data_IF_556206719686
#
_entry.id   IF_556206719686
#
_cell.length_a   1.000
_cell.length_b   1.000
_cell.length_c   1.000
_cell.angle_alpha   90.00
_cell.angle_beta   90.00
_cell.angle_gamma   90.00
#
_symmetry.space_group_name_H-M   'P 1'
#
loop_
_entity.id
_entity.type
_entity.pdbx_description
1 polymer ?
#
# COMPACT_ATOMS: atom_id res chain seq x y z
N UNK A 1 -6.12 24.67 -14.92
CA UNK A 1 -5.44 24.09 -16.08
C UNK A 1 -4.88 23.09 -16.30
N UNK A 2 -3.80 22.69 -15.79
CA UNK A 2 -3.20 21.68 -16.03
C UNK A 2 -4.01 19.84 -15.96
N UNK A 3 -4.49 20.25 -15.05
CA UNK A 3 -5.27 18.79 -14.54
C UNK A 3 -6.42 19.17 -15.74
N UNK A 4 -6.98 19.72 -16.65
CA UNK A 4 -7.96 19.53 -17.48
C UNK A 4 -7.37 18.83 -18.77
N UNK A 5 -5.92 19.34 -19.20
CA UNK A 5 -4.96 19.06 -20.43
C UNK A 5 -4.95 18.03 -19.88
N UNK A 6 -4.20 16.89 -18.54
CA UNK A 6 -4.40 15.78 -18.38
C UNK A 6 -5.71 14.52 -18.98
N UNK A 7 -6.74 15.64 -18.18
CA UNK A 7 -7.52 15.07 -18.30
C UNK A 7 -8.40 14.60 -20.07
N UNK A 8 -8.23 15.46 -20.96
CA UNK A 8 -8.15 15.47 -22.34
C UNK A 8 -7.20 14.42 -22.69
N UNK A 9 -5.89 14.63 -22.07
CA UNK A 9 -4.61 13.20 -23.17
C UNK A 9 -5.17 12.45 -22.87
N UNK A 10 -5.50 11.89 -21.59
CA UNK A 10 -6.00 10.62 -21.15
C UNK A 10 -7.17 10.26 -22.40
N UNK A 11 -8.40 10.97 -22.28
CA UNK A 11 -9.12 10.71 -23.14
C UNK A 11 -9.36 10.70 -24.45
N UNK A 12 -8.51 10.95 -25.51
CA UNK A 12 -7.83 11.10 -26.51
C UNK A 12 -7.04 9.63 -26.86
N UNK A 13 -6.24 9.55 -25.58
CA UNK A 13 -5.31 8.56 -26.03
C UNK A 13 -6.31 7.21 -25.63
N UNK A 14 -7.64 7.50 -24.65
CA UNK A 14 -8.62 5.79 -24.54
C UNK A 14 -9.10 5.98 -25.74
N UNK A 15 -9.60 6.82 -26.78
CA UNK A 15 -10.04 6.92 -28.12
C UNK A 15 -9.28 6.35 -28.50
N UNK A 16 -7.79 6.58 -28.75
CA UNK A 16 -6.65 5.97 -30.03
C UNK A 16 -6.75 4.63 -29.91
N UNK A 17 -6.29 4.31 -28.15
CA UNK A 17 -6.27 2.81 -28.52
C UNK A 17 -7.41 1.90 -27.53
N UNK A 18 -8.61 2.30 -28.16
CA UNK A 18 -9.96 1.62 -27.86
C UNK A 18 -9.93 0.47 -28.15
N UNK A 19 -9.43 -0.09 -29.09
CA UNK A 19 -9.88 -1.42 -29.48
C UNK A 19 -8.16 -2.26 -29.66
N UNK A 20 -6.95 -1.57 -29.02
CA UNK A 20 -5.74 -1.90 -28.30
C UNK A 20 -5.98 -2.59 -26.81
N UNK A 21 -5.75 -4.52 -26.87
CA UNK A 21 -5.80 -5.23 -25.37
C UNK A 21 -4.51 -4.08 -24.63
N UNK A 22 -5.72 -4.34 -23.47
CA UNK A 22 -5.01 -3.64 -22.10
C UNK A 22 -3.51 -4.40 -21.60
N UNK A 23 -3.53 -5.49 -21.82
CA UNK A 23 -2.37 -6.03 -21.44
C UNK A 23 -1.08 -5.73 -21.82
N UNK A 24 -1.17 -5.58 -23.46
CA UNK A 24 -0.16 -4.79 -24.58
C UNK A 24 -0.05 -4.06 -24.13
N UNK A 25 -0.11 -2.93 -23.12
CA UNK A 25 -0.12 -1.58 -23.36
C UNK A 25 1.21 -1.24 -22.32
N UNK A 26 1.75 -0.01 -22.58
CA UNK A 26 2.74 0.06 -21.36
C UNK A 26 1.85 0.52 -19.63
N UNK A 27 1.00 1.06 -20.43
CA UNK A 27 0.43 1.68 -19.15
C UNK A 27 -0.64 0.79 -18.91
N UNK A 28 -0.93 0.36 -17.94
CA UNK A 28 -2.38 -0.59 -18.01
C UNK A 28 -3.37 0.39 -17.41
N UNK A 29 -4.79 0.45 -17.31
CA UNK A 29 -5.78 1.33 -16.81
C UNK A 29 -6.40 -0.23 -15.70
N UNK A 30 -6.30 -0.47 -14.47
CA UNK A 30 -6.90 -1.15 -13.92
C UNK A 30 -8.41 -1.79 -13.97
N UNK A 31 -8.90 -0.72 -14.37
CA UNK A 31 -10.87 -0.56 -14.46
C UNK A 31 -10.84 -1.75 -15.97
N UNK A 32 -9.88 -1.83 -16.65
CA UNK A 32 -9.80 -2.33 -18.20
C UNK A 32 -9.18 -3.77 -18.24
N UNK A 33 -9.13 -4.27 -17.25
CA UNK A 33 -8.30 -5.78 -16.65
C UNK A 33 -9.16 -6.41 -16.72
N UNK A 34 -9.42 -7.57 -17.46
CA UNK A 34 -10.35 -9.06 -17.32
C UNK A 34 -10.38 -9.79 -16.13
N UNK A 35 -9.81 -8.89 -14.71
CA UNK A 35 -9.42 -9.32 -14.05
C UNK A 35 -9.61 -8.85 -12.67
N UNK A 36 -10.49 -9.66 -11.61
CA UNK A 36 -10.22 -8.67 -10.27
C UNK A 36 -9.24 -8.46 -9.41
N UNK A 37 -9.01 -7.15 -9.26
CA UNK A 37 -7.25 -7.03 -8.79
C UNK A 37 -7.64 -6.33 -7.21
N UNK A 38 -7.20 -6.92 -6.45
CA UNK A 38 -6.95 -6.70 -4.78
C UNK A 38 -6.36 -5.65 -4.31
N UNK A 39 -6.80 -4.29 -4.08
CA UNK A 39 -6.13 -3.18 -4.50
C UNK A 39 -6.77 -2.66 -2.80
N UNK A 40 -5.92 -1.27 -2.31
CA UNK A 40 -6.03 -0.72 -1.21
C UNK A 40 -7.45 0.17 -1.37
N UNK A 41 -8.60 0.09 -0.14
CA UNK A 41 -9.99 0.67 -0.45
C UNK A 41 -9.70 2.46 -0.11
N UNK A 42 -8.45 2.58 0.72
CA UNK A 42 -8.08 3.66 0.86
C UNK A 42 -7.31 4.92 0.13
N UNK A 43 -5.93 3.81 -0.68
CA UNK A 43 -6.01 4.39 -1.86
C UNK A 43 -5.99 3.67 -3.19
N UNK A 44 -6.89 3.41 -3.61
CA UNK A 44 -6.97 3.13 -4.64
C UNK A 44 -6.04 3.23 -6.08
N UNK A 45 -5.74 2.46 -6.99
CA UNK A 45 -4.89 3.20 -8.04
C UNK A 45 -5.73 2.79 -9.07
N UNK A 46 -5.10 3.58 -9.36
CA UNK A 46 -5.90 3.60 -11.43
C UNK A 46 -5.21 2.80 -12.76
N UNK A 47 -3.72 2.74 -12.45
CA UNK A 47 -3.23 2.62 -13.29
C UNK A 47 -1.78 1.30 -12.90
N UNK A 48 -0.99 0.28 -13.67
CA UNK A 48 -0.02 0.02 -13.63
C UNK A 48 1.04 0.37 -14.27
N UNK A 49 2.36 0.57 -14.44
CA UNK A 49 3.28 1.21 -15.60
C UNK A 49 4.26 0.42 -15.94
N UNK A 50 4.50 -0.06 -16.83
CA UNK A 50 6.21 -0.73 -17.02
C UNK A 50 7.11 0.26 -18.07
N UNK A 51 6.87 1.66 -18.17
CA UNK A 51 7.42 2.64 -18.89
C UNK A 51 9.07 2.37 -18.11
N UNK A 52 8.93 2.05 -17.07
CA UNK A 52 11.09 2.02 -16.50
C UNK A 52 11.62 0.56 -16.83
N UNK A 53 10.94 -0.32 -17.60
CA UNK A 53 11.56 -1.40 -18.19
C UNK A 53 12.38 -1.02 -19.53
N UNK A 54 13.59 -0.91 -19.67
CA UNK A 54 14.16 -0.65 -20.70
C UNK A 54 14.26 -1.69 -22.18
N UNK A 55 14.21 -2.89 -21.50
CA UNK A 55 14.52 -4.44 -22.69
C UNK A 55 13.47 -4.28 -22.74
N UNK A 56 12.79 -4.50 -24.12
CA UNK A 56 11.79 -4.61 -24.79
C UNK A 56 11.09 -5.82 -24.57
N UNK A 57 11.96 -7.23 -24.82
CA UNK A 57 11.79 -8.44 -24.32
C UNK A 57 11.51 -8.61 -22.59
N UNK A 58 12.42 -8.17 -22.00
CA UNK A 58 12.42 -8.15 -20.66
C UNK A 58 10.91 -7.64 -19.82
N UNK A 59 10.44 -6.43 -20.80
CA UNK A 59 8.88 -5.67 -20.32
C UNK A 59 7.62 -6.63 -20.56
N UNK A 60 7.91 -7.38 -22.00
CA UNK A 60 6.74 -8.25 -21.99
C UNK A 60 6.86 -9.67 -21.28
N UNK A 61 7.78 -10.18 -20.93
CA UNK A 61 8.06 -11.17 -19.79
C UNK A 61 7.40 -10.68 -18.50
N UNK A 62 7.96 -9.60 -18.13
CA UNK A 62 7.57 -8.58 -16.48
C UNK A 62 5.59 -8.37 -17.06
N UNK A 63 5.12 -8.47 -17.94
CA UNK A 63 3.77 -8.04 -18.32
C UNK A 63 3.19 -9.38 -18.10
N UNK A 64 3.41 -10.26 -18.67
CA UNK A 64 2.95 -11.75 -18.64
C UNK A 64 2.66 -12.12 -16.90
N UNK A 65 4.01 -11.62 -16.37
CA UNK A 65 4.24 -12.03 -14.83
C UNK A 65 3.01 -11.26 -14.00
N UNK A 66 2.86 -10.32 -13.77
CA UNK A 66 2.52 -9.27 -13.49
C UNK A 66 0.76 -9.77 -13.86
N UNK A 67 0.38 -9.89 -14.99
CA UNK A 67 -0.87 -10.22 -15.11
C UNK A 67 -1.50 -11.58 -14.72
N UNK A 68 -0.38 -12.49 -14.36
CA UNK A 68 -0.62 -13.57 -13.55
C UNK A 68 -0.80 -13.96 -12.19
N UNK A 69 -0.04 -12.51 -11.58
CA UNK A 69 0.71 -12.07 -9.78
C UNK A 69 -0.91 -11.34 -9.39
N UNK A 70 -1.62 -10.54 -10.30
CA UNK A 70 -2.43 -9.71 -9.96
C UNK A 70 -4.06 -10.73 -9.40
N UNK A 71 -4.31 -11.56 -10.05
CA UNK A 71 -5.09 -12.95 -9.95
C UNK A 71 -4.69 -13.45 -8.45
N UNK A 72 -3.62 -13.27 -8.24
CA UNK A 72 -3.19 -14.52 -6.51
C UNK A 72 -2.94 -12.73 -5.51
N UNK A 73 -1.94 -11.88 -5.88
CA UNK A 73 -1.57 -11.28 -5.10
C UNK A 73 -1.66 -9.74 -5.05
N UNK A 74 -1.93 -9.06 -4.15
CA UNK A 74 -2.65 -7.56 -3.81
C UNK A 74 -1.64 -6.45 -5.04
N UNK A 75 -1.80 -5.60 -5.95
CA UNK A 75 -1.66 -4.51 -6.81
C UNK A 75 -0.04 -3.87 -5.90
N UNK A 76 -0.35 -3.82 -4.29
CA UNK A 76 0.84 -2.93 -4.19
C UNK A 76 2.15 -4.11 -3.25
N UNK A 77 2.03 -5.54 -3.32
CA UNK A 77 2.76 -6.44 -3.61
C UNK A 77 3.41 -6.45 -4.60
N UNK A 78 2.87 -6.61 -6.07
CA UNK A 78 2.73 -6.46 -7.56
C UNK A 78 3.80 -5.18 -7.85
N UNK A 79 3.53 -4.29 -7.25
CA UNK A 79 3.98 -3.00 -7.76
C UNK A 79 5.54 -2.34 -6.79
N UNK A 80 5.75 -3.24 -5.61
CA UNK A 80 6.54 -3.53 -4.93
C UNK A 80 7.85 -4.03 -5.74
N UNK A 81 7.37 -5.41 -6.56
CA UNK A 81 8.04 -6.41 -7.24
C UNK A 81 8.69 -5.45 -8.75
N UNK A 82 7.03 -4.43 -9.14
CA UNK A 82 7.82 -3.77 -10.57
C UNK A 82 8.87 -2.45 -10.31
N UNK A 83 8.73 -2.12 -9.10
CA UNK A 83 10.11 -1.25 -8.34
C UNK A 83 11.10 -1.97 -8.56
N UNK A 84 11.89 -2.99 -7.77
CA UNK A 84 12.89 -3.76 -8.19
C UNK A 84 13.13 -4.12 -9.24
N UNK A 85 12.13 -4.78 -10.32
CA UNK A 85 12.84 -5.11 -11.68
C UNK A 85 13.11 -3.84 -12.86
N UNK A 86 12.29 -2.46 -12.47
CA UNK A 86 12.87 -1.22 -12.86
C UNK A 86 14.57 -0.79 -12.65
N UNK A 87 14.81 -0.95 -11.13
CA UNK A 87 16.44 -0.59 -10.66
C UNK A 87 16.88 -1.45 -11.24
N UNK A 88 16.92 -3.22 -11.54
CA UNK A 88 17.42 -3.77 -11.99
C UNK A 88 17.82 -3.78 -13.73
N UNK A 89 16.43 -3.54 -14.47
CA UNK A 89 16.58 -3.27 -15.10
C UNK A 89 17.09 -1.88 -16.02
N UNK A 90 17.64 -0.91 -14.78
CA UNK A 90 18.10 0.38 -15.28
C UNK A 90 19.89 0.30 -14.81
N UNK A 91 20.26 -1.15 -14.22
CA UNK A 91 21.26 -1.27 -14.19
C UNK A 91 21.69 -2.21 -15.18
N UNK A 92 20.93 -2.91 -15.96
CA UNK A 92 21.12 -3.67 -17.44
C UNK A 92 21.36 -2.85 -18.26
N UNK A 93 20.61 -1.70 -18.64
CA UNK A 93 20.77 -0.73 -19.45
C UNK A 93 22.33 -0.38 -19.39
N UNK A 94 22.48 -0.33 -18.70
CA UNK A 94 24.14 0.43 -17.79
C UNK A 94 25.33 0.21 -18.30
N UNK A 95 25.49 -1.29 -17.84
CA UNK A 95 26.08 -2.58 -17.38
C UNK A 95 26.42 -3.86 -18.16
N UNK A 96 24.72 -4.03 -18.86
CA UNK A 96 24.60 -5.82 -19.46
C UNK A 96 23.75 -5.40 -20.77
N UNK A 97 24.35 -4.05 -21.79
CA UNK A 97 23.42 -3.83 -22.78
C UNK A 97 22.85 -5.32 -23.22
N UNK A 98 23.80 -6.17 -23.52
CA UNK A 98 23.54 -7.17 -24.60
C UNK A 98 22.46 -8.01 -23.90
N UNK A 99 22.11 -8.19 -22.46
CA UNK A 99 20.99 -8.35 -21.55
C UNK A 99 19.72 -7.88 -22.53
N UNK A 100 18.52 -8.72 -22.70
CA UNK A 100 17.50 -8.33 -23.49
C UNK A 100 16.24 -8.83 -22.79
N UNK A 101 16.28 -9.78 -22.07
CA UNK A 101 15.22 -11.05 -21.81
C UNK A 101 15.58 -11.65 -20.22
N UNK A 102 14.86 -12.38 -19.44
CA UNK A 102 15.18 -13.33 -18.83
C UNK A 102 15.69 -14.39 -19.04
N UNK A 103 15.73 -14.73 -20.24
CA UNK A 103 16.58 -16.00 -20.73
C UNK A 103 18.35 -15.68 -20.97
N UNK A 104 18.92 -14.52 -20.63
CA UNK A 104 19.91 -14.28 -20.84
C UNK A 104 20.41 -14.08 -19.55
N UNK A 105 19.64 -14.51 -18.82
CA UNK A 105 20.23 -14.14 -16.63
C UNK A 105 20.92 -14.89 -16.50
N UNK A 106 22.07 -14.73 -15.51
CA UNK A 106 22.68 -15.88 -15.12
C UNK A 106 23.19 -15.84 -13.91
N UNK A 107 23.94 -16.54 -12.91
CA UNK A 107 24.36 -16.11 -11.57
C UNK A 107 25.16 -15.03 -11.42
N UNK A 108 26.19 -14.54 -12.36
CA UNK A 108 27.47 -13.97 -12.50
C UNK A 108 26.53 -12.35 -12.77
N UNK A 109 25.81 -12.07 -13.22
CA UNK A 109 24.56 -10.78 -13.74
C UNK A 109 23.95 -10.61 -12.21
N UNK A 110 23.57 -11.73 -11.86
CA UNK A 110 23.51 -11.10 -10.14
C UNK A 110 23.91 -11.09 -9.21
N UNK A 111 25.21 -11.98 -9.19
CA UNK A 111 26.35 -11.32 -7.99
C UNK A 111 26.90 -9.53 -8.65
N UNK A 112 27.04 -9.98 -9.32
CA UNK A 112 27.46 -8.06 -9.85
C UNK A 112 26.56 -7.11 -9.53
N UNK A 113 24.94 -7.24 -9.84
CA UNK A 113 24.23 -6.79 -9.51
C UNK A 113 24.39 -6.49 -8.02
N UNK A 114 24.43 -7.14 -7.43
CA UNK A 114 23.99 -7.55 -5.66
C UNK A 114 25.45 -6.48 -5.38
N UNK A 115 26.80 -6.62 -5.95
CA UNK A 115 27.94 -5.98 -5.51
C UNK A 115 27.39 -4.20 -5.82
N UNK A 116 26.96 -4.00 -6.98
CA UNK A 116 26.67 -2.38 -7.46
C UNK A 116 25.57 -1.82 -6.29
N UNK A 117 24.58 -2.62 -5.95
CA UNK A 117 23.70 -1.96 -5.07
C UNK A 117 24.28 -1.69 -3.38
N UNK A 118 25.26 -2.93 -3.47
CA UNK A 118 26.45 -2.49 -1.79
C UNK A 118 27.02 -1.24 -2.00
N UNK A 119 27.51 -1.04 -3.32
CA UNK A 119 29.08 -0.09 -3.38
C UNK A 119 28.44 1.44 -4.23
N UNK A 120 27.51 1.33 -4.97
CA UNK A 120 26.95 2.50 -5.78
C UNK A 120 25.69 3.04 -5.27
N UNK A 121 24.97 2.77 -4.79
CA UNK A 121 23.94 2.72 -4.38
C UNK A 121 23.39 3.30 -3.00
N UNK A 122 24.08 4.15 -3.10
CA UNK A 122 24.34 5.10 -1.59
C UNK A 122 23.01 5.51 -1.35
N UNK A 123 21.83 4.54 -0.22
CA UNK A 123 20.95 5.07 0.20
C UNK A 123 19.79 3.93 0.40
N UNK A 124 19.98 2.56 0.05
CA UNK A 124 19.16 1.62 0.11
C UNK A 124 19.14 0.98 1.77
N UNK A 125 18.39 1.80 2.84
CA UNK A 125 17.72 0.88 3.99
C UNK A 125 16.81 0.01 3.46
N UNK A 126 16.86 -0.67 1.82
CA UNK A 126 15.57 -1.41 1.94
C UNK A 126 16.14 -2.40 0.93
N UNK A 127 17.31 -2.51 1.13
CA UNK A 127 18.51 -3.70 -0.13
C UNK A 127 17.78 -5.04 0.11
N UNK A 128 17.22 -5.48 1.53
CA UNK A 128 16.57 -7.02 1.50
C UNK A 128 15.43 -6.98 0.81
N UNK A 129 14.23 -6.10 0.95
CA UNK A 129 13.08 -5.94 0.25
C UNK A 129 13.28 -5.87 -1.14
N UNK A 130 13.76 -5.16 -1.65
CA UNK A 130 14.51 -5.16 -3.38
C UNK A 130 14.49 -6.53 -3.82
N UNK A 131 15.76 -7.13 -3.23
CA UNK A 131 16.27 -8.41 -3.64
C UNK A 131 15.44 -9.46 -3.35
N UNK A 132 14.67 -9.26 -2.28
CA UNK A 132 13.34 -10.19 -2.35
C UNK A 132 12.27 -10.49 -3.28
N UNK A 133 12.22 -9.27 -3.71
CA UNK A 133 10.89 -8.71 -4.77
C UNK A 133 11.43 -9.12 -5.95
N UNK A 134 12.56 -8.74 -6.23
CA UNK A 134 13.40 -9.67 -7.69
C UNK A 134 13.54 -10.60 -7.67
N UNK A 135 13.54 -11.79 -6.75
CA UNK A 135 13.83 -12.83 -6.59
C UNK A 135 12.23 -13.31 -7.05
N UNK A 136 11.55 -12.97 -6.64
CA UNK A 136 9.93 -13.08 -6.56
C UNK A 136 9.65 -12.86 -8.10
N UNK A 137 9.42 -11.74 -8.36
CA UNK A 137 9.25 -11.87 -9.91
C UNK A 137 10.08 -12.42 -10.76
N UNK A 138 11.31 -12.71 -10.57
CA UNK A 138 12.03 -13.63 -12.00
C UNK A 138 12.03 -15.18 -12.03
N UNK A 139 11.78 -15.45 -10.65
CA UNK A 139 10.93 -17.00 -10.61
C UNK A 139 9.82 -17.24 -11.04
N UNK A 140 9.04 -16.02 -10.92
CA UNK A 140 7.31 -16.58 -11.64
C UNK A 140 7.43 -16.11 -13.48
N UNK A 141 9.07 -15.43 -13.53
CA UNK A 141 9.13 -15.52 -15.42
C UNK A 141 9.67 -16.45 -15.42
N UNK A 142 10.75 -16.94 -15.15
CA UNK A 142 11.40 -18.59 -14.94
C UNK A 142 10.26 -19.54 -15.16
N UNK A 143 9.06 -19.70 -14.02
CA UNK A 143 8.29 -20.82 -14.15
C UNK A 143 7.42 -20.70 -15.34
N UNK A 144 6.89 -19.40 -16.13
CA UNK A 144 6.00 -18.99 -17.20
C UNK A 144 6.59 -19.79 -18.59
N UNK A 145 8.04 -18.88 -18.35
CA UNK A 145 8.32 -18.97 -20.33
C UNK A 145 9.55 -20.36 -19.80
N UNK A 146 9.55 -21.04 -19.09
CA UNK A 146 10.29 -22.48 -18.41
C UNK A 146 11.97 -22.40 -18.66
N UNK A 147 12.33 -20.93 -18.31
CA UNK A 147 13.41 -20.74 -18.08
C UNK A 147 14.13 -21.04 -17.06
N UNK A 148 15.00 -22.74 -16.93
CA UNK A 148 15.23 -23.16 -15.91
C UNK A 148 16.24 -22.29 -15.59
N UNK A 149 17.60 -21.84 -16.27
CA UNK A 149 18.45 -21.10 -15.80
C UNK A 149 18.29 -20.01 -15.15
N UNK A 150 17.36 -19.35 -15.40
CA UNK A 150 16.81 -18.34 -14.69
C UNK A 150 15.86 -18.46 -13.00
N UNK A 151 15.80 -19.53 -12.96
CA UNK A 151 14.81 -20.16 -11.54
C UNK A 151 16.23 -20.16 -10.37
N UNK A 152 15.61 -19.53 -9.00
CA UNK A 152 16.44 -19.37 -8.31
C UNK A 152 18.28 -18.74 -8.35
N UNK A 153 18.05 -17.63 -8.96
CA UNK A 153 19.34 -17.02 -9.17
C UNK A 153 19.89 -16.22 -8.23
N UNK A 154 18.61 -15.71 -7.12
CA UNK A 154 19.18 -15.42 -6.26
C UNK A 154 18.61 -16.38 -4.99
N UNK A 155 20.38 -16.42 -4.14
CA UNK A 155 19.98 -18.02 -3.55
C UNK A 155 19.57 -16.95 -1.45
N UNK A 156 19.29 -17.62 -0.86
CA UNK A 156 18.78 -17.30 0.13
C UNK A 156 20.40 -16.48 1.54
N UNK A 157 21.50 -16.88 1.40
CA UNK A 157 22.24 -16.65 1.51
C UNK A 157 22.47 -14.79 0.38
N UNK A 158 22.08 -14.54 -0.34
CA UNK A 158 22.72 -13.13 -1.12
C UNK A 158 20.96 -12.29 0.13
N UNK A 159 20.12 -12.63 0.51
CA UNK A 159 19.49 -11.67 1.13
C UNK A 159 19.69 -11.21 2.49
N UNK A 160 20.01 -10.33 2.92
CA UNK A 160 20.49 -9.63 4.10
C UNK A 160 19.74 -10.28 5.36
N UNK A 161 20.23 -10.66 6.42
CA UNK A 161 19.12 -11.07 7.76
C UNK A 161 18.48 -9.64 8.31
N UNK A 162 17.30 -10.51 8.71
CA UNK A 162 16.19 -9.11 8.91
C UNK A 162 16.64 -8.47 10.08
N UNK A 163 16.81 -7.10 10.32
CA UNK A 163 17.05 -6.45 11.57
C UNK A 163 15.86 -6.38 12.05
N UNK A 164 15.29 -6.78 12.75
CA UNK A 164 14.12 -6.55 13.97
C UNK A 164 14.29 -5.17 14.83
N UNK A 165 13.81 -3.95 14.25
CA UNK A 165 13.63 -3.10 14.95
C UNK A 165 13.19 -3.21 16.72
N UNK A 166 13.54 -2.38 17.23
CA UNK A 166 12.55 -2.66 18.68
C UNK A 166 11.67 -2.42 18.78
N UNK A 167 10.71 -2.74 19.15
CA UNK A 167 9.25 -2.20 19.53
C UNK A 167 8.99 -1.03 20.47
N UNK A 168 8.62 -0.27 19.81
CA UNK A 168 8.69 1.37 20.97
C UNK A 168 7.33 1.26 21.35
N UNK A 169 7.53 1.01 22.84
CA UNK A 169 5.78 0.93 23.73
C UNK A 169 5.88 2.16 24.42
N UNK A 170 4.62 3.13 24.31
CA UNK A 170 4.23 4.08 24.57
C UNK A 170 4.31 3.51 26.08
N UNK A 171 5.02 4.87 27.16
CA UNK A 171 4.40 4.56 28.96
C UNK A 171 3.06 4.96 29.18
N UNK A 172 2.38 4.79 30.37
CA UNK A 172 1.36 5.01 30.60
C UNK A 172 1.42 6.47 30.57
N UNK A 173 2.56 7.42 31.24
CA UNK A 173 2.77 8.60 31.33
C UNK A 173 2.21 9.59 29.76
N UNK A 174 2.94 8.85 28.92
CA UNK A 174 3.42 9.03 27.40
C UNK A 174 1.41 9.07 26.94
N UNK A 175 1.07 7.82 27.34
CA UNK A 175 -0.95 7.50 26.83
C UNK A 175 -1.63 8.48 27.02
N UNK A 176 -1.20 9.11 28.89
CA UNK A 176 -2.47 10.10 29.41
C UNK A 176 -1.60 11.61 28.84
N UNK A 177 -0.99 11.66 28.38
CA UNK A 177 -0.46 12.92 27.31
C UNK A 177 -1.10 12.94 26.28
N UNK A 178 -1.04 12.11 25.60
CA UNK A 178 -1.87 11.95 24.47
C UNK A 178 -3.15 11.87 24.76
N UNK A 179 -3.17 11.18 25.12
CA UNK A 179 -5.07 11.29 25.43
C UNK A 179 -5.74 12.70 25.75
N UNK A 180 -5.01 13.38 26.52
CA UNK A 180 -5.38 15.10 27.00
C UNK A 180 -5.00 15.54 25.95
N UNK A 181 -3.89 15.58 25.39
CA UNK A 181 -3.97 16.30 23.56
C UNK A 181 -5.04 15.87 22.66
N UNK A 182 -5.37 14.70 22.66
CA UNK A 182 -6.42 14.52 21.84
C UNK A 182 -7.86 15.94 21.85
N UNK A 183 -8.20 15.98 23.01
CA UNK A 183 -9.01 17.13 23.38
C UNK A 183 -8.87 18.44 22.15
N UNK A 184 -7.55 18.47 22.02
CA UNK A 184 -7.24 19.62 21.32
C UNK A 184 -6.91 19.54 19.90
N UNK A 185 -7.33 18.17 19.06
CA UNK A 185 -7.69 18.05 17.88
C UNK A 185 -8.99 18.42 17.28
N UNK A 186 -9.10 18.30 15.87
CA UNK A 186 -10.49 18.23 15.50
C UNK A 186 -11.50 16.71 15.88
N UNK A 187 -12.70 17.04 16.21
CA UNK A 187 -13.61 16.20 16.96
C UNK A 187 -13.87 14.86 16.29
N UNK A 188 -13.33 14.61 15.11
CA UNK A 188 -13.81 13.19 13.89
C UNK A 188 -12.02 12.81 14.25
N UNK A 189 -11.35 13.21 14.05
CA UNK A 189 -9.87 13.18 14.49
C UNK A 189 -9.09 12.37 15.48
N UNK A 190 -9.87 13.13 17.03
CA UNK A 190 -10.33 12.46 17.98
C UNK A 190 -10.73 11.30 18.39
N UNK A 191 -11.93 10.79 17.86
CA UNK A 191 -12.84 10.07 17.42
C UNK A 191 -11.94 8.74 16.84
N UNK A 192 -11.45 9.05 15.82
CA UNK A 192 -10.36 7.98 14.91
C UNK A 192 -9.32 7.68 15.74
N UNK A 193 -8.69 8.42 16.63
CA UNK A 193 -7.39 8.15 17.45
C UNK A 193 -7.83 7.31 18.48
N UNK A 194 -9.51 7.78 19.26
CA UNK A 194 -9.74 7.11 20.13
C UNK A 194 -10.08 5.93 19.82
N UNK A 195 -11.10 5.76 19.08
CA UNK A 195 -11.44 4.34 18.10
C UNK A 195 -10.41 3.37 18.33
N UNK A 196 -9.63 3.92 17.44
CA UNK A 196 -8.35 2.93 16.78
C UNK A 196 -7.22 2.44 18.59
N UNK A 197 -7.25 3.21 19.52
CA UNK A 197 -6.95 2.81 20.76
C UNK A 197 -7.41 1.62 21.52
N UNK A 198 -8.55 2.19 21.25
CA UNK A 198 -9.77 1.25 22.06
C UNK A 198 -9.78 -0.18 21.44
N UNK A 199 -9.90 -0.11 20.03
CA UNK A 199 -9.95 -1.47 19.07
C UNK A 199 -8.77 -2.57 19.04
N UNK A 200 -7.77 -1.08 19.04
CA UNK A 200 -6.38 -2.14 18.93
C UNK A 200 -6.38 -2.85 17.60
N UNK A 201 -6.93 -2.45 16.49
CA UNK A 201 -6.84 -2.65 15.40
C UNK A 201 -5.89 -2.18 14.66
N UNK A 202 -5.43 -2.15 13.24
CA UNK A 202 -4.49 -1.61 12.16
C UNK A 202 -5.31 -0.34 12.05
N UNK A 203 -4.55 0.59 11.58
CA UNK A 203 -5.11 2.50 11.46
C UNK A 203 -6.43 1.96 10.02
N UNK A 204 -6.17 1.16 9.04
CA UNK A 204 -6.53 0.87 7.85
C UNK A 204 -8.11 0.29 8.24
N UNK A 205 -7.88 -0.49 9.23
CA UNK A 205 -9.32 -1.45 9.93
C UNK A 205 -10.25 -0.41 10.05
N UNK A 206 -9.40 0.28 11.08
CA UNK A 206 -10.28 1.77 11.75
C UNK A 206 -10.89 2.30 10.79
N UNK A 207 -9.73 3.51 9.76
CA UNK A 207 -10.68 3.89 8.72
C UNK A 207 -11.79 3.60 7.91
N UNK A 208 -11.49 2.38 7.42
CA UNK A 208 -12.67 1.79 7.15
C UNK A 208 -13.59 0.66 7.86
N UNK A 209 -14.07 1.51 8.79
CA UNK A 209 -15.12 0.82 9.88
C UNK A 209 -16.56 1.68 8.71
N UNK A 210 -17.82 0.99 8.50
CA UNK A 210 -18.73 0.82 7.87
C UNK A 210 -19.84 1.73 9.14
N UNK A 211 -20.79 2.67 8.73
CA UNK A 211 -21.80 2.97 9.56
C UNK A 211 -22.65 1.95 9.58
N UNK A 212 -22.50 1.06 8.94
CA UNK A 212 -23.20 -0.18 9.70
C UNK A 212 -22.77 -1.81 10.59
N UNK A 213 -21.28 -1.03 11.06
CA UNK A 213 -20.50 -1.92 11.90
C UNK A 213 -21.31 -2.27 13.00
N UNK A 214 -22.19 -1.66 13.56
CA UNK A 214 -22.58 -2.01 15.01
C UNK A 214 -23.83 -3.15 14.98
N UNK A 215 -23.49 -4.30 15.62
CA UNK A 215 -24.68 -4.81 15.99
C UNK A 215 -24.73 -5.28 17.32
N UNK A 216 -26.62 -6.33 17.86
CA UNK A 216 -26.82 -6.37 19.25
C UNK A 216 -26.93 -8.15 19.12
N UNK A 217 -26.56 -8.35 19.70
CA UNK A 217 -26.63 -10.18 20.03
C UNK A 217 -26.90 -10.61 21.19
N UNK A 218 -28.10 -11.32 22.03
CA UNK A 218 -28.11 -11.67 22.95
C UNK A 218 -27.78 -10.60 24.37
N UNK A 219 -27.88 -9.54 23.81
CA UNK A 219 -27.93 -8.23 25.08
C UNK A 219 -26.34 -7.91 24.89
N UNK A 220 -25.30 -8.47 24.40
CA UNK A 220 -24.28 -8.07 23.80
C UNK A 220 -23.73 -7.13 22.68
N UNK A 221 -22.77 -5.91 22.73
CA UNK A 221 -22.95 -5.02 21.43
C UNK A 221 -21.38 -5.70 21.05
N UNK A 222 -22.04 -6.26 19.33
CA UNK A 222 -20.54 -6.80 18.31
C UNK A 222 -20.07 -5.87 17.49
N UNK A 223 -19.03 -5.50 17.25
CA UNK A 223 -18.44 -4.54 16.17
C UNK A 223 -18.19 -5.80 14.85
N UNK A 224 -18.48 -5.34 13.54
CA UNK A 224 -18.10 -5.74 12.43
C UNK A 224 -17.29 -5.18 11.92
N UNK A 225 -15.35 -6.13 12.31
CA UNK A 225 -14.13 -5.37 11.14
C UNK A 225 -14.27 -6.02 10.03
N UNK A 226 -14.00 -5.40 8.87
CA UNK A 226 -13.79 -5.64 7.48
C UNK A 226 -12.10 -5.35 7.86
N UNK A 227 -10.76 -6.71 8.19
CA UNK A 227 -9.80 -6.85 7.65
C UNK A 227 -9.25 -6.51 6.18
N UNK A 228 -8.55 -5.40 5.92
CA UNK A 228 -8.27 -5.37 4.01
C UNK A 228 -7.43 -6.76 3.93
N UNK A 229 -6.53 -7.24 4.78
CA UNK A 229 -5.76 -8.04 4.54
C UNK A 229 -6.10 -9.43 4.40
N UNK A 230 -7.58 -9.84 5.38
CA UNK A 230 -7.97 -11.17 5.74
C UNK A 230 -9.50 -11.52 5.51
N UNK A 231 -10.20 -11.16 6.48
CA UNK A 231 -11.65 -11.56 6.33
C UNK A 231 -12.15 -10.22 7.27
N UNK A 232 -13.44 -10.99 7.47
CA UNK A 232 -14.22 -9.77 8.72
C UNK A 232 -14.60 -10.62 9.80
N UNK A 233 -14.50 -9.99 11.29
CA UNK A 233 -14.78 -10.50 12.24
C UNK A 233 -15.35 -9.78 12.54
N UNK A 234 -16.19 -10.34 13.90
CA UNK A 234 -17.00 -9.66 15.02
C UNK A 234 -16.38 -10.10 16.43
N UNK A 235 -16.19 -8.86 17.40
CA UNK A 235 -16.39 -9.04 18.49
C UNK A 235 -16.93 -8.43 19.44
N UNK A 236 -17.09 -8.66 20.66
CA UNK A 236 -17.49 -8.10 21.80
C UNK A 236 -16.99 -6.08 22.05
N UNK A 237 -17.77 -5.47 22.41
CA UNK A 237 -17.32 -3.87 22.89
C UNK A 237 -17.33 -3.65 23.90
N UNK A 238 -17.12 -2.52 24.48
CA UNK A 238 -17.67 -1.85 25.99
C UNK A 238 -19.06 -0.80 25.60
N UNK A 239 -20.05 -0.75 26.14
CA UNK A 239 -20.82 0.38 25.83
C UNK A 239 -20.55 1.76 25.35
N UNK A 240 -19.35 2.40 26.16
CA UNK A 240 -18.84 3.19 26.08
C UNK A 240 -18.39 3.46 24.76
N UNK A 241 -16.88 2.29 23.93
CA UNK A 241 -16.87 2.57 22.74
C UNK A 241 -18.06 2.23 21.57
N UNK A 242 -19.39 1.64 21.88
CA UNK A 242 -20.19 1.81 21.14
C UNK A 242 -20.83 3.03 21.37
N UNK A 243 -21.52 3.73 22.38
CA UNK A 243 -21.24 4.97 22.40
C UNK A 243 -20.83 5.97 21.20
N UNK A 244 -19.27 6.02 21.46
CA UNK A 244 -18.56 6.76 20.92
C UNK A 244 -18.81 6.39 19.56
N UNK A 245 -18.97 5.05 18.80
CA UNK A 245 -19.00 4.87 17.25
C UNK A 245 -20.16 5.72 17.11
N UNK A 246 -21.42 5.24 17.82
CA UNK A 246 -22.54 6.07 17.27
C UNK A 246 -22.96 7.45 17.35
N UNK A 247 -22.03 7.88 18.02
CA UNK A 247 -21.29 9.63 18.00
C UNK A 247 -20.90 10.45 16.34
N UNK A 248 -19.78 8.65 16.23
CA UNK A 248 -18.89 9.30 15.30
C UNK A 248 -19.71 9.14 13.68
N UNK A 249 -20.67 7.83 14.06
CA UNK A 249 -21.59 8.03 12.80
C UNK A 249 -22.78 8.69 12.62
N UNK A 250 -23.35 9.14 13.59
CA UNK A 250 -24.38 10.43 13.50
C UNK A 250 -23.47 12.12 13.49
N UNK A 251 -22.43 11.97 13.41
CA UNK A 251 -21.58 12.97 13.05
C UNK A 251 -21.45 12.78 11.64
N UNK A 252 -20.65 12.12 11.14
CA UNK A 252 -20.75 11.75 9.68
C UNK A 252 -22.34 12.01 8.79
N UNK A 253 -23.18 11.28 9.00
CA UNK A 253 -24.50 11.39 8.83
C UNK A 253 -25.24 12.69 8.79
N UNK A 254 -25.26 13.52 9.55
CA UNK A 254 -25.35 14.79 9.81
C UNK A 254 -24.65 15.88 9.34
N UNK A 255 -23.15 15.71 8.58
CA UNK A 255 -22.91 16.67 7.71
C UNK A 255 -21.94 16.09 6.10
N UNK A 256 -22.51 14.84 6.17
CA UNK A 256 -22.40 14.22 4.44
C UNK A 256 -23.67 13.50 4.22
N UNK A 257 -24.53 13.20 4.71
CA UNK A 257 -25.74 12.02 4.69
C UNK A 257 -25.36 10.57 4.89
N UNK A 258 -25.89 9.56 4.14
CA UNK A 258 -25.99 8.54 4.15
C UNK A 258 -24.61 8.20 3.39
N UNK A 259 -23.43 7.64 4.10
CA UNK A 259 -22.38 7.53 3.93
C UNK A 259 -22.18 6.08 4.27
N UNK A 260 -21.16 5.05 3.51
CA UNK A 260 -20.96 3.82 3.51
C UNK A 260 -19.56 3.51 4.63
N UNK A 261 -19.05 4.68 4.65
CA UNK A 261 -17.85 4.60 6.13
C UNK A 261 -18.06 5.40 6.98
N UNK A 262 -17.85 5.61 8.34
CA UNK A 262 -18.12 6.45 9.66
C UNK A 262 -16.88 7.73 9.60
N UNK A 263 -15.55 7.08 8.93
CA UNK A 263 -14.69 8.35 8.96
C UNK A 263 -14.28 8.10 7.04
N UNK A 264 -15.80 9.04 6.35
CA UNK A 264 -15.81 9.29 5.29
C UNK A 264 -14.87 10.53 4.25
N UNK A 265 -14.45 10.05 3.38
CA UNK A 265 -13.28 11.39 3.07
C UNK A 265 -14.20 11.95 2.58
N UNK A 266 -13.89 13.97 2.85
CA UNK A 266 -14.41 14.84 3.11
C UNK A 266 -14.60 15.45 1.47
N UNK A 267 -14.01 15.15 0.34
CA UNK A 267 -14.08 15.71 -0.79
C UNK A 267 -14.87 14.45 -1.96
N UNK A 268 -14.76 12.75 -1.21
CA UNK A 268 -15.45 11.82 -1.99
C UNK A 268 -16.20 11.45 -0.97
N UNK A 269 -17.09 10.96 -0.94
CA UNK A 269 -18.32 10.45 0.08
C UNK A 269 -18.00 9.19 0.23
N UNK A 270 -17.74 8.60 -0.73
CA UNK A 270 -17.96 7.17 -1.57
C UNK A 270 -16.73 6.66 -0.73
N UNK A 271 -16.04 7.11 -0.36
CA UNK A 271 -14.07 6.64 -0.06
C UNK A 271 -14.07 6.99 1.49
N UNK A 272 -13.34 6.10 2.29
CA UNK A 272 -12.97 6.49 3.53
C UNK A 272 -11.31 7.59 3.73
N UNK A 273 -11.72 8.25 5.06
CA UNK A 273 -10.90 9.74 4.72
C UNK A 273 -9.37 8.60 4.34
N UNK A 274 -8.48 9.23 4.12
CA UNK A 274 -7.05 8.17 4.21
C UNK A 274 -6.26 8.77 5.27
N UNK A 275 -4.78 7.77 5.16
CA UNK A 275 -4.22 8.07 6.30
C UNK A 275 -3.02 9.16 6.32
N UNK A 276 -2.52 10.02 4.75
CA UNK A 276 -2.11 11.31 4.72
C UNK A 276 -2.92 12.09 5.22
N UNK A 277 -4.51 12.56 5.60
CA UNK A 277 -5.24 13.30 6.11
C UNK A 277 -5.34 12.90 7.51
N UNK A 278 -5.12 12.20 8.56
CA UNK A 278 -5.21 11.86 9.76
C UNK A 278 -3.49 11.95 10.28
N UNK A 279 -2.89 11.74 9.20
CA UNK A 279 -1.31 11.67 9.68
C UNK A 279 -0.82 13.61 9.50
N UNK A 280 -1.38 13.96 8.79
CA UNK A 280 -0.99 15.49 8.63
C UNK A 280 -1.72 16.41 9.86
N UNK A 281 -3.24 15.85 10.20
CA UNK A 281 -3.94 16.54 11.39
C UNK A 281 -3.03 16.49 12.33
N UNK A 282 -2.88 14.98 12.61
CA UNK A 282 -1.90 14.39 14.27
C UNK A 282 -0.93 15.10 14.08
N UNK A 283 0.10 15.15 13.19
CA UNK A 283 1.43 15.92 12.85
C UNK A 283 1.34 17.57 13.37
N UNK A 284 0.51 18.28 12.68
CA UNK A 284 0.18 19.49 12.99
C UNK A 284 0.06 19.86 14.19
N UNK A 285 -0.94 19.21 14.50
CA UNK A 285 -1.27 19.34 16.42
C UNK A 285 -0.48 18.84 16.99
N UNK A 286 0.39 17.97 17.01
CA UNK A 286 1.70 17.41 17.82
C UNK A 286 2.62 18.78 17.78
N UNK A 287 3.11 19.32 17.02
CA UNK A 287 3.88 20.78 16.21
C UNK A 287 3.17 21.99 17.39
N UNK A 288 2.16 22.08 17.03
CA UNK A 288 1.43 23.36 17.67
C UNK A 288 0.86 23.05 19.29
N UNK A 289 1.00 21.86 19.53
CA UNK A 289 0.53 21.47 20.83
C UNK A 289 1.91 21.58 21.79
N UNK A 290 3.08 21.27 20.92
CA UNK A 290 4.45 20.91 21.37
C UNK A 290 4.78 19.45 22.18
N UNK A 291 3.43 18.60 21.38
CA UNK A 291 3.78 17.52 22.16
C UNK A 291 5.00 16.36 22.06
N UNK A 292 5.81 15.91 23.32
CA UNK A 292 6.67 15.07 23.51
C UNK A 292 6.57 13.84 24.07
N UNK A 293 7.62 13.17 23.34
CA UNK A 293 7.90 11.61 24.61
C UNK A 293 8.22 11.98 25.72
N UNK A 294 8.95 10.82 26.76
CA UNK A 294 9.55 11.18 27.79
C UNK A 294 11.09 11.23 27.36
N UNK A 295 11.56 10.91 25.93
CA UNK A 295 12.79 11.83 25.55
C UNK A 295 13.05 13.05 25.25
N UNK A 296 12.15 13.87 25.03
CA UNK A 296 12.18 15.01 24.51
C UNK A 296 11.78 15.07 23.28
N UNK A 297 11.21 13.73 22.46
CA UNK A 297 10.90 13.66 20.77
C UNK A 297 10.20 13.93 20.49
N UNK A 298 9.59 14.26 19.84
CA UNK A 298 7.95 14.70 19.35
C UNK A 298 6.92 13.50 19.09
N UNK A 299 5.89 13.20 19.23
CA UNK A 299 5.17 11.54 19.37
C UNK A 299 4.70 11.53 17.64
#
# INVERSE_FOLDING_TARGET
TLGYIECLIDYLTDLRDADVNEITKDVWKIEKLDIQVKQDLIRPRKTISFTGISQPELKEEIKKAVYFQLRIESLETVKKELTAIRRFSRYLNEHKKNVKSCADFDRTIIEEYLVYMKTEDTGTKRYRSEITRLRSILNIVADIYQYPQAKDLILNRDIPPNIRSEFKVYSDAELKRFNEFLAKVDIQTARVMTIHQMLGTRISDTLTLRTDCLMEQNGEILIRIYQMKTHYYEKPISQELAALIREAIRYTEERYGKCKYIFTNENDHTKPMTYSLIQGRITTAIYRENLRDDNGKYF
#
